data_IF_552680006001
#
_entry.id   IF_552680006001
#
_cell.length_a   1.000
_cell.length_b   1.000
_cell.length_c   1.000
_cell.angle_alpha   90.00
_cell.angle_beta   90.00
_cell.angle_gamma   90.00
#
_symmetry.space_group_name_H-M   'P 1'
#
loop_
_entity.id
_entity.type
_entity.pdbx_description
1 polymer ?
#
# COMPACT_ATOMS: atom_id res chain seq x y z
N UNK A 1 -9.60 5.58 -10.15
CA UNK A 1 -10.95 5.11 -10.58
C UNK A 1 -11.49 5.36 -11.92
N UNK A 2 -11.18 6.36 -12.35
CA UNK A 2 -12.01 6.69 -14.05
C UNK A 2 -11.14 5.56 -14.43
N UNK A 3 -10.33 5.14 -14.38
CA UNK A 3 -9.77 4.00 -15.56
C UNK A 3 -10.38 2.51 -15.25
N UNK A 4 -10.50 2.35 -14.01
CA UNK A 4 -11.29 1.17 -13.31
C UNK A 4 -13.33 1.48 -13.63
N UNK A 5 -13.92 2.71 -13.75
CA UNK A 5 -14.90 2.72 -14.41
C UNK A 5 -14.95 2.30 -15.85
N UNK A 6 -14.13 3.03 -16.72
CA UNK A 6 -13.95 2.85 -18.13
C UNK A 6 -14.09 1.35 -18.55
N UNK A 7 -13.10 0.80 -17.69
CA UNK A 7 -12.82 -0.98 -17.94
C UNK A 7 -13.90 -1.70 -17.21
N UNK A 8 -14.51 -1.12 -16.64
CA UNK A 8 -15.78 -2.04 -16.24
C UNK A 8 -16.97 -1.80 -17.46
N UNK A 9 -17.03 -0.75 -17.68
CA UNK A 9 -17.98 -0.06 -18.58
C UNK A 9 -17.94 -0.94 -20.22
N UNK A 10 -16.86 -1.01 -20.44
CA UNK A 10 -16.23 -1.97 -21.55
C UNK A 10 -16.20 -3.37 -21.37
N UNK A 11 -16.13 -3.99 -20.05
CA UNK A 11 -16.18 -4.92 -19.71
C UNK A 11 -17.46 -5.74 -20.47
N UNK A 12 -18.42 -5.12 -18.95
CA UNK A 12 -19.93 -5.18 -19.31
C UNK A 12 -20.75 -5.07 -21.02
N UNK A 13 -19.84 -4.11 -21.96
CA UNK A 13 -20.12 -4.26 -22.92
C UNK A 13 -19.52 -5.81 -24.08
N UNK A 14 -19.24 -6.10 -23.42
CA UNK A 14 -18.97 -7.89 -23.47
C UNK A 14 -17.44 -7.90 -24.13
N UNK A 15 -16.30 -6.56 -24.04
CA UNK A 15 -15.13 -6.66 -24.56
C UNK A 15 -13.90 -7.83 -23.49
N UNK A 16 -13.27 -8.49 -23.87
CA UNK A 16 -12.46 -9.03 -22.74
C UNK A 16 -11.15 -8.33 -22.20
N UNK A 17 -11.55 -7.65 -21.14
CA UNK A 17 -10.57 -6.70 -20.79
C UNK A 17 -9.88 -7.13 -19.52
N UNK A 18 -8.47 -7.14 -19.67
CA UNK A 18 -7.43 -7.75 -19.04
C UNK A 18 -6.83 -6.39 -17.78
N UNK A 19 -7.02 -6.70 -16.62
CA UNK A 19 -7.33 -5.37 -15.52
C UNK A 19 -5.83 -5.34 -14.54
N UNK A 20 -5.20 -4.62 -14.83
CA UNK A 20 -3.86 -4.56 -14.20
C UNK A 20 -4.15 -3.19 -14.25
N UNK A 21 -5.19 -2.40 -13.89
CA UNK A 21 -5.11 -0.73 -13.02
C UNK A 21 -5.10 -0.60 -11.40
N UNK A 22 -5.76 -1.93 -10.88
CA UNK A 22 -6.18 -1.97 -9.40
C UNK A 22 -5.35 -2.58 -8.94
N UNK A 23 -4.58 -2.09 -7.57
CA UNK A 23 -4.51 -3.08 -6.19
C UNK A 23 -4.69 -3.78 -5.60
N UNK A 24 -5.34 -4.92 -6.11
CA UNK A 24 -6.10 -6.05 -5.32
C UNK A 24 -5.45 -7.07 -5.48
N UNK A 25 -5.10 -8.03 -4.62
CA UNK A 25 -5.14 -9.35 -4.46
C UNK A 25 -6.01 -10.32 -5.17
N UNK A 26 -5.62 -10.96 -5.94
CA UNK A 26 -6.52 -11.65 -6.71
C UNK A 26 -7.06 -13.25 -5.62
N UNK A 27 -8.40 -14.00 -5.93
CA UNK A 27 -8.58 -15.12 -4.87
C UNK A 27 -9.40 -14.97 -3.97
N UNK A 28 -9.45 -13.98 -3.15
CA UNK A 28 -10.09 -13.42 -2.55
C UNK A 28 -8.88 -14.06 -0.84
N UNK A 29 -9.64 -13.82 0.57
CA UNK A 29 -8.72 -14.56 1.72
C UNK A 29 -8.97 -16.08 1.91
N UNK A 30 -8.17 -16.54 2.46
CA UNK A 30 -7.72 -17.73 2.94
C UNK A 30 -9.50 -18.41 3.61
N UNK A 31 -8.78 -19.99 2.97
CA UNK A 31 -10.18 -20.81 3.25
C UNK A 31 -10.84 -21.01 4.90
N UNK A 32 -9.90 -20.80 5.81
CA UNK A 32 -10.04 -20.73 7.12
C UNK A 32 -10.18 -19.33 7.71
N UNK A 33 -10.55 -18.38 7.37
CA UNK A 33 -11.08 -16.75 7.31
C UNK A 33 -12.39 -16.93 6.96
N UNK A 34 -12.83 -17.68 5.73
CA UNK A 34 -14.17 -17.62 5.32
C UNK A 34 -14.95 -18.43 6.12
N UNK A 35 -14.75 -19.46 6.46
CA UNK A 35 -14.96 -20.19 7.51
C UNK A 35 -15.65 -19.91 8.93
N UNK A 36 -14.73 -19.29 9.19
CA UNK A 36 -14.57 -18.22 10.75
C UNK A 36 -15.64 -17.39 10.47
N UNK A 37 -15.72 -16.93 9.26
CA UNK A 37 -16.81 -16.01 9.41
C UNK A 37 -18.10 -16.09 9.59
N UNK A 38 -18.49 -17.87 8.37
CA UNK A 38 -19.55 -18.59 8.66
C UNK A 38 -19.90 -19.01 9.59
N UNK A 39 -18.99 -19.01 10.69
CA UNK A 39 -19.37 -19.55 11.94
C UNK A 39 -19.96 -18.74 12.51
N UNK A 40 -18.75 -17.51 12.67
CA UNK A 40 -19.89 -16.64 13.76
C UNK A 40 -21.12 -15.63 13.26
N UNK A 41 -20.71 -15.87 12.06
CA UNK A 41 -22.83 -15.29 11.51
C UNK A 41 -23.88 -16.45 11.74
N UNK A 42 -23.82 -17.80 12.17
CA UNK A 42 -24.44 -18.40 12.50
C UNK A 42 -24.97 -18.99 14.02
N UNK A 43 -23.31 -18.22 15.08
CA UNK A 43 -23.76 -18.63 16.48
C UNK A 43 -23.80 -17.20 17.20
N UNK A 44 -23.28 -15.83 16.59
CA UNK A 44 -23.27 -15.01 17.72
C UNK A 44 -23.87 -13.26 17.05
N UNK A 45 -25.19 -13.34 18.21
CA UNK A 45 -24.92 -11.72 17.35
C UNK A 45 -23.81 -10.63 16.97
N UNK A 46 -23.78 -10.01 16.04
CA UNK A 46 -22.62 -8.91 15.78
C UNK A 46 -23.08 -7.92 16.08
N UNK A 47 -22.71 -7.39 17.10
CA UNK A 47 -22.64 -6.13 18.35
C UNK A 47 -20.74 -5.16 17.91
N UNK A 48 -21.29 -4.04 18.66
CA UNK A 48 -20.36 -3.10 18.22
C UNK A 48 -19.28 -3.95 19.41
N UNK A 49 -17.65 -3.57 19.04
CA UNK A 49 -16.56 -4.11 19.91
C UNK A 49 -16.04 -3.02 20.50
N UNK A 50 -15.00 -2.70 21.58
CA UNK A 50 -13.79 -1.83 21.71
C UNK A 50 -13.37 -0.97 20.48
N UNK A 51 -13.28 0.21 20.80
CA UNK A 51 -12.95 1.48 20.26
C UNK A 51 -11.75 1.06 19.15
N UNK A 52 -10.84 0.78 19.87
CA UNK A 52 -9.39 -0.04 19.93
C UNK A 52 -9.48 -1.12 19.19
N UNK A 53 -10.41 -2.17 18.98
CA UNK A 53 -10.99 -3.66 18.34
C UNK A 53 -10.54 -4.48 19.31
N UNK A 54 -11.03 -5.44 19.48
CA UNK A 54 -10.98 -6.91 19.77
C UNK A 54 -9.67 -7.30 20.79
N UNK A 55 -9.37 -7.16 22.20
CA UNK A 55 -7.96 -7.32 22.77
C UNK A 55 -7.40 -8.63 22.51
N UNK A 56 -7.89 -9.61 21.90
CA UNK A 56 -8.08 -11.02 21.36
C UNK A 56 -6.58 -10.87 20.16
N UNK A 57 -7.19 -9.95 18.82
CA UNK A 57 -6.81 -9.64 17.89
C UNK A 57 -5.77 -8.37 17.54
N UNK A 58 -5.47 -7.47 19.03
CA UNK A 58 -4.55 -6.91 19.54
C UNK A 58 -3.67 -7.70 19.63
N UNK A 59 -3.42 -8.62 20.79
CA UNK A 59 -2.43 -9.44 21.09
C UNK A 59 -2.16 -10.05 19.90
N UNK A 60 -2.82 -10.91 19.02
CA UNK A 60 -2.26 -11.40 17.60
C UNK A 60 -1.66 -10.76 17.06
N UNK A 61 -2.02 -9.24 16.61
CA UNK A 61 -1.29 -8.56 15.92
C UNK A 61 0.15 -8.21 16.42
N UNK A 62 0.07 -7.52 17.88
CA UNK A 62 1.45 -7.71 18.64
C UNK A 62 2.16 -8.91 18.86
N UNK A 63 1.90 -10.23 18.59
CA UNK A 63 2.49 -11.32 18.31
C UNK A 63 2.92 -11.45 17.48
N UNK A 64 2.28 -11.15 16.08
CA UNK A 64 3.09 -10.72 14.45
C UNK A 64 4.21 -10.02 14.61
N UNK A 65 3.72 -8.92 15.39
CA UNK A 65 5.29 -7.69 15.30
C UNK A 65 6.42 -8.28 16.04
N UNK A 66 6.09 -9.34 17.09
CA UNK A 66 7.18 -10.30 17.80
C UNK A 66 7.82 -11.12 16.82
N UNK A 67 7.11 -11.86 16.14
CA UNK A 67 7.60 -13.05 15.62
C UNK A 67 8.05 -13.02 13.95
N UNK A 68 7.32 -11.86 13.23
CA UNK A 68 7.73 -11.12 11.98
C UNK A 68 9.38 -10.44 12.07
N UNK A 69 9.59 -9.54 12.79
CA UNK A 69 10.30 -8.85 12.96
C UNK A 69 11.18 -8.38 14.44
N UNK A 70 10.69 -9.53 15.08
CA UNK A 70 11.75 -9.65 16.63
C UNK A 70 11.53 -8.56 17.72
N UNK A 71 10.24 -7.43 16.81
CA UNK A 71 9.95 -6.41 17.98
C UNK A 71 8.93 -6.66 18.65
N UNK A 72 8.69 -6.93 19.92
CA UNK A 72 7.79 -6.39 21.46
C UNK A 72 7.48 -5.40 21.22
N UNK A 73 5.89 -5.57 21.14
CA UNK A 73 4.90 -4.68 20.91
C UNK A 73 3.99 -4.50 22.14
N UNK A 74 3.64 -3.75 23.15
CA UNK A 74 2.36 -4.00 23.99
C UNK A 74 0.90 -3.51 23.26
N UNK A 75 0.01 -4.83 23.28
CA UNK A 75 -1.28 -4.63 22.64
C UNK A 75 -1.71 -3.81 22.98
N UNK A 76 -1.65 -2.56 23.96
CA UNK A 76 -2.31 -1.19 24.37
C UNK A 76 -2.08 -0.49 22.87
N UNK A 77 -0.92 -0.54 22.65
CA UNK A 77 -0.46 0.30 21.59
C UNK A 77 -0.96 -0.10 19.94
N UNK A 78 -2.03 -1.04 20.16
CA UNK A 78 -1.97 -1.35 19.03
C UNK A 78 -4.03 -1.13 18.42
N UNK A 79 -4.42 -0.64 17.54
CA UNK A 79 -5.95 -0.32 17.54
C UNK A 79 -5.89 -1.16 15.95
N UNK A 80 -7.30 -1.48 16.08
CA UNK A 80 -7.81 -2.00 15.06
C UNK A 80 -8.47 -0.96 14.10
N UNK A 81 -8.38 -1.01 12.82
CA UNK A 81 -8.95 0.44 12.39
C UNK A 81 -9.85 -0.25 10.93
N UNK A 82 -10.80 0.48 10.63
CA UNK A 82 -11.57 0.49 9.15
C UNK A 82 -10.55 0.45 7.72
N UNK A 83 -9.72 -0.56 7.68
CA UNK A 83 -8.85 -0.59 6.50
C UNK A 83 -7.79 0.60 7.32
N UNK A 84 -6.56 -0.16 6.27
CA UNK A 84 -5.64 0.61 6.72
C UNK A 84 -5.82 2.29 6.40
N UNK A 85 -7.08 2.61 5.10
CA UNK A 85 -7.51 3.94 5.43
C UNK A 85 -7.48 4.61 6.97
N UNK A 86 -8.68 4.33 7.18
CA UNK A 86 -9.08 3.99 8.74
C UNK A 86 -8.10 4.43 9.51
N UNK A 87 -6.56 3.56 9.19
CA UNK A 87 -5.94 4.02 9.97
C UNK A 87 -5.11 5.38 9.94
N UNK A 88 -4.65 6.02 8.15
CA UNK A 88 -4.27 7.26 7.84
C UNK A 88 -4.92 8.30 8.71
N UNK A 89 -6.27 7.96 8.73
CA UNK A 89 -6.95 9.24 9.19
C UNK A 89 -7.13 9.57 10.85
N UNK A 90 -7.16 8.23 11.38
CA UNK A 90 -6.53 8.57 12.53
C UNK A 90 -5.54 9.04 13.31
N UNK A 91 -4.17 8.52 12.38
CA UNK A 91 -3.03 8.61 12.57
C UNK A 91 -3.01 10.49 12.29
N UNK A 92 -3.45 10.65 11.11
CA UNK A 92 -3.36 11.84 10.83
C UNK A 92 -3.42 12.98 11.69
N UNK A 93 -5.33 13.12 12.11
CA UNK A 93 -6.03 13.45 12.97
C UNK A 93 -5.40 13.24 14.33
N UNK A 94 -4.72 12.41 14.76
CA UNK A 94 -4.31 12.63 16.12
C UNK A 94 -2.46 12.85 16.02
N UNK A 95 -2.00 13.11 14.98
CA UNK A 95 -0.39 13.52 14.90
C UNK A 95 -0.12 15.05 14.91
N UNK A 96 -1.05 15.49 13.48
CA UNK A 96 -0.84 16.73 13.01
C UNK A 96 -1.95 17.82 13.72
N UNK A 97 -1.40 19.32 13.60
CA UNK A 97 -2.61 20.63 13.61
C UNK A 97 -2.44 20.64 11.85
N UNK A 98 -4.02 21.54 11.58
CA UNK A 98 -4.18 22.85 10.39
C UNK A 98 -2.87 22.88 10.39
N UNK A 99 -2.24 23.41 9.43
CA UNK A 99 -1.28 24.07 8.95
C UNK A 99 0.86 23.53 9.08
N UNK A 100 0.16 22.30 10.10
CA UNK A 100 1.66 21.67 9.95
C UNK A 100 2.27 20.85 8.97
N UNK A 101 3.20 20.76 8.66
CA UNK A 101 3.87 19.98 7.65
C UNK A 101 4.77 18.75 7.47
N UNK A 102 3.85 18.19 6.44
CA UNK A 102 4.04 16.93 6.42
C UNK A 102 4.68 15.95 4.94
N UNK A 103 5.76 15.58 5.53
CA UNK A 103 6.51 15.54 3.76
C UNK A 103 6.38 14.15 3.24
N UNK A 104 5.50 13.99 1.60
CA UNK A 104 5.47 13.17 1.25
C UNK A 104 6.48 12.29 0.24
N UNK A 105 6.65 11.54 0.51
CA UNK A 105 7.52 10.98 -1.11
C UNK A 105 6.91 11.08 -1.79
N UNK A 106 6.93 11.65 -3.55
CA UNK A 106 6.29 10.87 -4.40
C UNK A 106 7.41 10.89 -5.34
N UNK A 107 6.78 9.63 -6.28
CA UNK A 107 5.42 8.87 -6.52
C UNK A 107 4.92 8.33 -5.14
N UNK A 108 3.95 8.04 -4.82
CA UNK A 108 3.08 8.02 -3.75
C UNK A 108 1.92 7.30 -3.57
N UNK A 109 1.28 6.59 -2.70
CA UNK A 109 -0.35 6.40 -2.70
C UNK A 109 -1.05 7.65 -2.37
N UNK A 110 -1.93 7.83 -2.79
CA UNK A 110 -2.57 9.27 -3.07
C UNK A 110 -3.43 9.85 -1.98
N UNK A 111 -3.72 8.57 -1.45
CA UNK A 111 -4.30 8.96 -0.28
C UNK A 111 -3.63 9.49 0.93
N UNK A 112 -2.32 9.54 0.88
CA UNK A 112 -1.65 10.40 1.84
C UNK A 112 -2.12 11.75 1.57
N UNK A 113 -1.44 12.34 0.57
CA UNK A 113 -1.43 14.15 0.00
C UNK A 113 -3.30 14.13 0.50
N UNK A 114 -4.32 13.46 -0.13
CA UNK A 114 -5.47 13.68 -0.13
C UNK A 114 -6.17 13.82 1.19
N UNK A 115 -5.31 13.13 1.73
CA UNK A 115 -6.50 13.17 3.31
C UNK A 115 -5.68 14.26 4.10
N UNK A 116 -4.11 14.28 4.24
CA UNK A 116 -3.74 15.09 4.86
C UNK A 116 -3.73 16.62 4.34
N UNK A 117 -4.83 17.01 2.85
CA UNK A 117 -4.87 17.92 2.26
C UNK A 117 -6.47 18.49 2.88
N UNK A 118 -7.40 17.27 3.20
CA UNK A 118 -8.50 17.23 3.40
C UNK A 118 -8.71 18.03 5.54
N UNK A 119 -7.86 17.45 5.98
CA UNK A 119 -7.79 17.58 7.31
C UNK A 119 -6.82 19.42 7.76
N UNK A 120 -6.44 20.01 6.56
CA UNK A 120 -5.63 21.36 6.33
C UNK A 120 -4.63 21.16 7.13
N UNK A 121 -3.61 20.30 6.84
CA UNK A 121 -2.46 19.91 6.84
C UNK A 121 -1.78 20.27 5.84
N UNK A 122 -0.31 20.94 5.75
CA UNK A 122 0.63 21.35 4.53
C UNK A 122 1.17 19.89 3.99
N UNK A 123 1.06 19.76 2.50
CA UNK A 123 1.76 18.35 1.98
C UNK A 123 2.88 19.11 1.40
N UNK A 124 4.19 18.55 1.67
CA UNK A 124 5.67 19.17 1.20
C UNK A 124 5.71 17.80 0.34
N UNK A 125 5.53 18.09 -1.37
CA UNK A 125 6.36 16.87 -2.05
C UNK A 125 7.58 16.48 -2.08
N UNK A 126 7.99 15.51 -1.81
CA UNK A 126 9.46 15.41 -1.99
C UNK A 126 9.53 14.64 -3.20
N UNK A 127 10.09 15.21 -4.01
CA UNK A 127 10.58 14.19 -5.89
C UNK A 127 11.39 13.22 -5.32
N UNK A 128 11.08 11.92 -5.97
CA UNK A 128 11.54 10.84 -5.76
C UNK A 128 12.09 10.49 -7.55
N UNK A 129 13.00 10.09 -7.95
CA UNK A 129 13.45 9.41 -8.91
C UNK A 129 14.08 8.47 -9.71
N UNK A 130 14.74 7.64 -10.27
CA UNK A 130 15.92 6.46 -10.64
C UNK A 130 17.12 6.88 -10.09
N UNK A 131 16.92 8.44 -9.81
CA UNK A 131 19.05 8.83 -9.58
C UNK A 131 18.51 8.51 -7.96
N UNK A 132 17.67 8.06 -7.01
CA UNK A 132 17.58 7.75 -5.76
C UNK A 132 17.14 6.65 -5.73
N UNK A 133 16.64 5.67 -7.04
CA UNK A 133 15.94 4.35 -6.75
C UNK A 133 14.60 4.49 -5.73
N UNK A 134 13.52 5.68 -6.08
CA UNK A 134 12.60 6.44 -5.84
C UNK A 134 12.90 6.21 -4.41
N UNK A 135 13.86 6.41 -3.76
CA UNK A 135 13.82 6.20 -1.94
C UNK A 135 14.11 8.07 -1.53
N UNK A 136 13.29 7.62 -0.33
CA UNK A 136 14.04 9.23 -0.01
C UNK A 136 15.38 8.76 0.90
N UNK A 137 16.14 10.07 1.07
CA UNK A 137 17.11 10.00 2.08
C UNK A 137 17.52 11.43 2.82
N UNK A 138 17.90 11.64 4.03
CA UNK A 138 18.38 12.31 5.00
C UNK A 138 18.49 14.01 4.03
N UNK A 139 19.72 13.38 2.78
CA UNK A 139 20.36 14.57 2.26
C UNK A 139 19.07 15.39 1.83
N UNK A 140 17.66 14.54 1.34
CA UNK A 140 16.67 15.21 0.35
C UNK A 140 15.64 15.76 1.62
N UNK A 141 15.96 15.85 2.51
CA UNK A 141 14.90 16.45 3.63
C UNK A 141 15.58 17.46 4.02
N UNK A 142 16.81 17.31 4.10
CA UNK A 142 17.95 18.63 4.08
C UNK A 142 17.70 19.83 3.59
N UNK A 143 17.36 19.42 2.27
CA UNK A 143 17.18 20.42 1.07
C UNK A 143 15.70 21.02 1.33
N UNK A 144 14.42 20.92 2.22
CA UNK A 144 13.72 21.26 2.42
C UNK A 144 13.50 22.46 3.32
N UNK A 145 13.51 23.70 2.67
CA UNK A 145 13.13 25.31 3.41
C UNK A 145 11.79 25.02 4.38
N UNK A 146 11.80 25.15 6.03
CA UNK A 146 11.61 25.40 6.83
C UNK A 146 11.16 23.83 7.78
N UNK A 147 10.14 24.34 8.94
CA UNK A 147 10.42 22.98 9.59
C UNK A 147 9.38 22.08 9.23
N UNK A 148 9.68 20.67 9.69
CA UNK A 148 8.86 19.31 8.93
C UNK A 148 8.35 18.94 10.33
N UNK A 149 7.37 18.62 10.25
CA UNK A 149 6.03 18.33 11.27
C UNK A 149 6.67 16.52 11.13
N UNK A 150 6.19 16.20 10.23
CA UNK A 150 6.03 14.72 9.67
C UNK A 150 6.89 14.14 8.47
N UNK A 151 7.01 12.93 8.43
CA UNK A 151 7.44 12.37 7.55
C UNK A 151 6.52 10.79 7.04
N UNK A 152 5.96 10.89 6.08
CA UNK A 152 5.60 9.29 5.71
C UNK A 152 6.46 8.79 4.85
N UNK A 153 6.29 7.14 4.83
CA UNK A 153 7.19 6.61 4.27
C UNK A 153 6.44 5.58 3.75
N UNK A 154 6.81 4.52 2.79
CA UNK A 154 5.98 3.26 2.68
C UNK A 154 7.35 2.14 2.31
N UNK A 155 7.34 1.15 2.54
CA UNK A 155 8.27 0.07 2.30
C UNK A 155 8.04 -1.59 2.55
N UNK A 156 7.54 -1.85 1.55
CA UNK A 156 7.18 -1.75 0.03
C UNK A 156 6.64 -0.55 -0.48
N UNK A 157 6.89 0.18 -1.06
CA UNK A 157 6.33 0.98 -1.81
C UNK A 157 5.12 1.06 -3.03
N UNK A 158 4.19 2.20 -3.12
CA UNK A 158 2.98 1.85 -4.20
C UNK A 158 2.96 3.18 -4.94
N UNK A 159 3.15 3.42 -5.85
CA UNK A 159 3.42 2.39 -7.01
C UNK A 159 4.75 1.64 -7.63
N UNK A 160 5.63 2.05 -6.81
CA UNK A 160 6.80 1.67 -7.12
C UNK A 160 7.88 -0.10 -6.87
N UNK A 161 6.66 -0.16 -6.42
CA UNK A 161 7.39 -1.75 -5.45
C UNK A 161 8.80 -1.44 -4.62
N UNK A 162 9.29 -0.84 -4.75
CA UNK A 162 10.99 -0.11 -4.33
C UNK A 162 10.63 -0.08 -2.44
N UNK A 163 11.40 -1.31 -2.13
CA UNK A 163 11.94 -1.48 -0.51
C UNK A 163 13.21 -0.69 -0.12
N UNK A 164 12.96 -0.08 0.98
CA UNK A 164 14.17 0.25 1.73
C UNK A 164 14.93 -1.08 2.77
N UNK A 165 16.36 -0.57 2.71
CA UNK A 165 16.51 -1.40 3.74
C UNK A 165 17.00 -1.11 5.08
N UNK A 166 17.88 -2.14 5.90
CA UNK A 166 18.11 -1.44 7.45
C UNK A 166 18.31 -0.26 7.79
N UNK A 167 19.57 -0.38 6.89
CA UNK A 167 20.51 0.97 7.03
C UNK A 167 20.16 2.39 6.74
N UNK A 168 19.13 2.47 5.41
CA UNK A 168 18.31 3.35 4.95
C UNK A 168 16.85 3.62 6.23
N UNK A 169 16.07 3.17 6.46
CA UNK A 169 15.33 2.90 7.70
C UNK A 169 15.67 3.33 8.72
N UNK A 170 17.11 2.93 9.12
CA UNK A 170 17.71 3.12 10.52
C UNK A 170 18.07 5.08 10.21
N UNK A 171 18.50 5.64 9.32
CA UNK A 171 18.99 7.30 8.99
C UNK A 171 17.95 8.06 9.28
N UNK A 172 16.74 7.19 8.30
CA UNK A 172 15.73 8.19 8.51
C UNK A 172 14.81 8.11 10.27
N UNK A 173 15.08 6.81 10.48
CA UNK A 173 14.93 7.05 12.14
C UNK A 173 15.36 7.69 13.11
N UNK A 174 16.70 7.69 13.07
CA UNK A 174 17.87 8.94 13.37
C UNK A 174 17.35 10.49 13.23
N UNK A 175 17.44 10.36 11.60
CA UNK A 175 17.31 11.91 11.67
C UNK A 175 16.10 12.36 11.95
N UNK A 176 14.46 11.50 11.91
CA UNK A 176 13.19 11.96 12.49
C UNK A 176 13.40 12.48 14.05
N UNK A 177 14.46 11.45 14.42
CA UNK A 177 14.09 11.72 15.91
C UNK A 177 14.91 13.23 16.14
N UNK A 178 15.96 13.45 15.66
CA UNK A 178 16.89 14.23 16.00
C UNK A 178 16.04 15.76 15.81
N UNK A 179 15.52 15.44 14.67
CA UNK A 179 14.57 16.80 14.46
C UNK A 179 12.98 16.89 14.54
N UNK A 180 12.87 15.95 15.62
CA UNK A 180 11.43 15.97 16.08
C UNK A 180 10.10 15.55 15.16
N UNK A 181 10.24 15.02 14.10
CA UNK A 181 9.74 14.88 12.67
C UNK A 181 9.08 13.59 13.48
N UNK A 182 7.78 13.37 13.24
CA UNK A 182 6.84 12.27 13.57
C UNK A 182 6.99 11.82 12.38
N UNK A 183 7.54 10.40 12.74
CA UNK A 183 7.66 9.31 11.54
C UNK A 183 5.83 8.56 11.21
N UNK A 184 5.77 7.89 10.08
CA UNK A 184 4.86 7.58 10.18
C UNK A 184 5.27 6.35 8.99
N UNK A 185 5.25 5.01 8.84
CA UNK A 185 5.49 3.74 8.12
C UNK A 185 4.08 3.20 7.51
N UNK A 186 3.94 3.41 6.37
CA UNK A 186 2.99 2.54 5.53
C UNK A 186 3.85 0.91 5.60
N UNK A 187 3.15 -0.31 6.21
CA UNK A 187 3.71 -1.30 5.80
C UNK A 187 2.70 -2.46 5.48
N UNK A 188 1.81 -2.04 4.70
CA UNK A 188 0.82 -2.78 4.40
C UNK A 188 1.41 -3.72 3.08
N UNK A 189 2.19 -3.75 2.76
CA UNK A 189 2.39 -4.96 1.30
C UNK A 189 4.02 -5.94 1.81
N UNK A 190 4.14 -5.56 3.38
CA UNK A 190 4.73 -6.52 4.26
C UNK A 190 3.94 -8.05 4.18
N UNK A 191 5.19 -8.90 3.69
CA UNK A 191 4.80 -10.38 3.50
C UNK A 191 4.62 -10.35 1.66
N UNK A 192 4.73 -9.22 0.73
CA UNK A 192 4.50 -9.43 -0.53
C UNK A 192 6.21 -8.83 -0.72
N UNK A 193 7.55 -9.49 -1.30
CA UNK A 193 8.25 -9.03 -1.60
C UNK A 193 9.32 -10.15 -2.16
N UNK A 194 10.08 -10.16 -3.01
CA UNK A 194 10.55 -10.99 -3.67
C UNK A 194 12.76 -10.61 -3.43
N UNK A 195 13.22 -11.94 -2.50
CA UNK A 195 14.79 -11.67 -2.88
C UNK A 195 14.87 -11.16 -1.35
N UNK A 196 14.55 -10.29 -0.83
CA UNK A 196 14.72 -9.64 0.81
C UNK A 196 13.11 -9.91 1.75
N UNK A 197 13.39 -10.11 2.41
CA UNK A 197 12.55 -10.05 3.61
C UNK A 197 12.54 -8.32 3.95
N UNK A 198 11.00 -7.80 4.27
CA UNK A 198 10.64 -6.05 4.33
C UNK A 198 10.76 -6.17 6.40
N UNK A 199 11.81 -5.29 6.41
CA UNK A 199 11.78 -4.33 7.67
C UNK A 199 10.77 -3.77 8.15
N UNK A 200 10.85 -3.90 9.63
CA UNK A 200 9.56 -2.78 9.89
C UNK A 200 10.56 -1.55 10.67
N UNK A 201 9.41 -0.38 10.39
CA UNK A 201 10.11 0.94 10.94
C UNK A 201 10.58 0.50 12.63
N UNK A 202 9.69 0.52 13.33
CA UNK A 202 9.98 -0.29 14.72
C UNK A 202 11.08 -1.00 15.43
N UNK A 203 11.82 -1.46 14.06
CA UNK A 203 13.24 -2.20 14.64
C UNK A 203 14.16 -0.85 15.08
N UNK A 204 13.54 0.56 14.38
CA UNK A 204 14.40 1.24 14.21
C UNK A 204 14.41 2.80 15.38
N UNK A 205 12.70 3.11 14.81
CA UNK A 205 11.82 4.13 15.50
C UNK A 205 10.63 3.40 16.25
N UNK A 206 11.13 3.44 17.47
CA UNK A 206 9.95 2.73 18.31
C UNK A 206 8.66 3.63 18.80
N UNK A 207 8.74 4.53 18.35
CA UNK A 207 7.52 5.38 18.69
C UNK A 207 7.19 5.69 17.27
N UNK A 208 7.57 5.34 16.26
CA UNK A 208 6.96 5.65 14.62
C UNK A 208 5.32 4.92 14.74
N UNK A 209 4.43 5.34 13.98
CA UNK A 209 3.38 4.99 14.17
C UNK A 209 3.51 4.23 12.26
N UNK A 210 3.45 3.07 12.72
CA UNK A 210 2.94 1.98 11.80
C UNK A 210 1.68 1.64 11.52
N UNK A 211 1.18 1.58 10.10
CA UNK A 211 0.19 1.37 9.58
C UNK A 211 0.30 0.07 8.37
N UNK A 212 -0.53 -0.64 8.95
CA UNK A 212 -0.72 -2.17 8.32
C UNK A 212 -1.97 -2.48 8.29
N UNK A 213 -2.54 -3.65 7.57
CA UNK A 213 -3.68 -4.59 7.46
C UNK A 213 -3.87 -5.54 6.96
N UNK A 214 -4.67 -6.30 6.35
CA UNK A 214 -5.16 -7.72 5.83
C UNK A 214 -5.58 -7.31 4.40
N UNK A 215 -5.76 -6.20 3.79
CA UNK A 215 -6.06 -5.99 2.51
C UNK A 215 -5.14 -6.83 1.40
N UNK A 216 -3.77 -6.86 1.87
CA UNK A 216 -2.88 -7.16 0.95
C UNK A 216 -2.23 -8.53 0.80
N UNK A 217 -1.39 -8.88 1.80
CA UNK A 217 -0.85 -9.92 1.90
C UNK A 217 -2.00 -10.96 2.56
N UNK A 218 -2.95 -10.36 3.19
CA UNK A 218 -3.79 -11.38 4.04
C UNK A 218 -5.25 -11.30 2.74
N UNK A 219 -4.98 -11.19 1.36
CA UNK A 219 -6.23 -11.32 0.62
C UNK A 219 -7.87 -10.31 0.98
N UNK A 220 -7.67 -9.72 1.94
CA UNK A 220 -9.25 -9.35 2.70
C UNK A 220 -9.67 -8.06 2.24
N UNK A 221 -9.46 -7.72 1.06
CA UNK A 221 -9.51 -5.96 0.89
C UNK A 221 -10.80 -5.61 1.21
N UNK A 222 -11.97 -6.35 0.61
CA UNK A 222 -13.40 -5.63 1.10
C UNK A 222 -13.77 -6.12 2.74
N UNK A 223 -12.92 -6.82 3.27
CA UNK A 223 -13.47 -6.85 4.82
C UNK A 223 -13.54 -5.88 5.24
N UNK A 224 -12.41 -4.61 4.87
CA UNK A 224 -11.84 -3.37 5.12
C UNK A 224 -11.41 -3.27 6.84
N UNK A 225 -10.32 -3.56 6.83
CA UNK A 225 -9.57 -4.13 8.15
C UNK A 225 -8.10 -4.10 7.92
N UNK A 226 -7.65 -3.31 9.09
CA UNK A 226 -6.13 -3.00 9.47
C UNK A 226 -5.59 -2.56 10.53
N UNK A 227 -4.92 -2.47 10.83
CA UNK A 227 -4.03 -2.40 12.19
C UNK A 227 -3.24 -0.83 12.41
N UNK A 228 -3.05 -0.05 13.20
CA UNK A 228 -1.89 0.99 13.48
C UNK A 228 -1.72 0.56 15.18
N UNK A 229 -0.05 0.49 14.95
CA UNK A 229 1.02 0.35 15.78
C UNK A 229 0.94 1.71 16.29
N UNK A 230 0.76 2.74 17.77
CA UNK A 230 0.99 3.55 17.92
C UNK A 230 2.12 4.30 18.91
N UNK A 231 3.17 5.44 19.24
CA UNK A 231 3.32 5.69 20.47
C UNK A 231 2.50 6.15 21.61
N UNK A 232 2.60 5.91 22.83
CA UNK A 232 2.07 5.85 23.99
C UNK A 232 1.07 7.26 23.85
N UNK A 233 1.87 8.18 23.83
CA UNK A 233 0.70 9.40 23.46
C UNK A 233 -0.25 10.08 22.77
N UNK A 234 -0.21 8.71 21.64
CA UNK A 234 -1.16 8.82 20.60
C UNK A 234 -2.29 7.63 21.00
N UNK A 235 -2.15 6.87 22.15
CA UNK A 235 -2.94 5.87 22.39
C UNK A 235 -4.41 6.50 22.57
N UNK A 236 -4.70 7.62 23.48
CA UNK A 236 -6.29 7.81 24.09
C UNK A 236 -6.64 8.74 22.98
N UNK A 237 -5.62 9.90 22.36
CA UNK A 237 -6.12 10.67 21.47
C UNK A 237 -7.04 9.57 20.24
N UNK A 238 -6.10 8.98 19.65
CA UNK A 238 -6.36 7.56 18.63
C UNK A 238 -8.09 6.66 19.00
N UNK A 239 -8.01 6.60 20.33
CA UNK A 239 -9.09 5.74 20.79
C UNK A 239 -10.54 6.67 21.15
N UNK A 240 -9.96 7.95 21.66
CA UNK A 240 -10.90 8.75 21.74
C UNK A 240 -11.73 9.38 19.91
N UNK A 241 -11.08 9.55 18.82
CA UNK A 241 -10.95 9.64 17.30
C UNK A 241 -12.22 8.59 16.78
N UNK A 242 -11.01 6.88 17.14
CA UNK A 242 -11.87 5.72 16.73
C UNK A 242 -13.57 5.79 16.99
N UNK A 243 -13.62 6.27 18.36
CA UNK A 243 -15.01 5.99 18.94
C UNK A 243 -16.13 6.59 18.05
N UNK A 244 -15.27 8.02 18.26
CA UNK A 244 -16.67 8.92 17.46
C UNK A 244 -16.27 9.27 16.00
N UNK A 245 -15.63 8.48 15.27
CA UNK A 245 -15.45 8.53 13.65
C UNK A 245 -16.30 6.93 13.27
N UNK A 246 -15.75 5.97 14.11
CA UNK A 246 -16.23 4.88 13.64
C UNK A 246 -17.20 4.19 14.75
N UNK A 247 -16.60 4.16 15.40
CA UNK A 247 -17.37 3.64 16.76
C UNK A 247 -16.50 1.85 17.37
N UNK A 248 -16.18 1.40 15.93
CA UNK A 248 -15.36 0.47 16.35
C UNK A 248 -15.10 -0.30 14.37
N UNK A 249 -14.20 -1.03 14.39
CA UNK A 249 -14.10 -1.70 13.20
C UNK A 249 -14.59 -2.50 13.15
N UNK A 250 -15.27 -3.36 11.72
CA UNK A 250 -16.17 -4.67 11.47
C UNK A 250 -15.82 -5.58 12.62
N UNK A 251 -16.87 -6.05 13.67
CA UNK A 251 -17.30 -7.04 14.24
C UNK A 251 -16.50 -8.57 13.55
N UNK A 252 -17.50 -8.57 12.33
CA UNK A 252 -17.34 -10.06 11.94
C UNK A 252 -15.79 -10.33 11.14
N UNK A 253 -15.44 -9.31 10.70
CA UNK A 253 -13.87 -9.20 10.15
C UNK A 253 -12.87 -9.26 11.10
N UNK A 254 -13.07 -9.00 12.20
CA UNK A 254 -12.18 -8.80 13.31
C UNK A 254 -12.35 -10.44 13.74
N UNK A 255 -13.36 -11.14 14.13
CA UNK A 255 -13.32 -12.57 14.15
C UNK A 255 -13.15 -13.59 13.07
N UNK A 256 -13.15 -12.94 12.04
CA UNK A 256 -12.70 -13.91 10.65
C UNK A 256 -11.08 -13.72 10.93
N UNK A 257 -10.76 -12.63 11.26
CA UNK A 257 -8.91 -12.18 11.04
C UNK A 257 -7.90 -12.49 11.93
N UNK A 258 -8.85 -13.13 13.47
CA UNK A 258 -8.65 -14.42 14.59
C UNK A 258 -7.94 -15.25 13.64
N UNK A 259 -8.05 -16.01 12.73
CA UNK A 259 -7.70 -17.31 12.16
C UNK A 259 -6.68 -16.37 10.69
N UNK A 260 -6.33 -15.68 10.50
CA UNK A 260 -5.57 -14.97 9.17
C UNK A 260 -4.04 -15.62 9.46
N UNK A 261 -3.80 -15.11 10.50
CA UNK A 261 -2.35 -15.07 10.55
C UNK A 261 -1.64 -16.72 10.31
N UNK A 262 -2.76 -17.62 10.85
CA UNK A 262 -2.23 -19.21 10.79
C UNK A 262 -2.35 -20.04 9.00
N UNK A 263 -2.91 -18.87 8.36
CA UNK A 263 -2.56 -19.39 7.10
C UNK A 263 -1.17 -18.54 6.24
N UNK A 264 -0.34 -18.84 6.38
CA UNK A 264 1.16 -18.53 6.03
C UNK A 264 1.02 -19.21 4.21
N UNK A 265 1.14 -20.64 4.59
CA UNK A 265 1.22 -21.67 3.84
C UNK A 265 -0.02 -21.50 2.72
N UNK A 266 -1.05 -20.63 2.50
CA UNK A 266 -1.85 -20.78 1.98
C UNK A 266 -1.51 -18.93 1.27
N UNK A 267 -1.33 -18.25 1.96
CA UNK A 267 -0.66 -17.06 1.70
C UNK A 267 0.36 -17.05 0.81
N UNK A 268 1.77 -17.56 1.22
CA UNK A 268 2.77 -17.77 0.21
C UNK A 268 2.50 -18.24 -0.99
N UNK A 269 1.50 -19.52 -1.43
CA UNK A 269 1.61 -19.95 -2.52
C UNK A 269 0.98 -19.01 -3.33
N UNK A 270 0.25 -17.73 -3.08
CA UNK A 270 -0.42 -16.65 -3.77
C UNK A 270 0.96 -16.01 -4.17
N UNK A 271 2.09 -15.36 -2.93
CA UNK A 271 3.02 -14.79 -3.70
C UNK A 271 3.96 -15.61 -4.24
N UNK A 272 4.11 -16.91 -4.81
CA UNK A 272 4.88 -17.42 -5.80
C UNK A 272 4.04 -17.22 -7.15
N UNK A 273 2.73 -16.93 -7.30
CA UNK A 273 1.90 -16.62 -8.02
C UNK A 273 2.56 -14.98 -8.82
N UNK A 274 2.13 -13.86 -7.89
CA UNK A 274 2.87 -12.41 -7.72
C UNK A 274 4.44 -12.67 -8.63
N UNK A 275 5.64 -13.49 -8.29
CA UNK A 275 6.61 -13.79 -8.25
C UNK A 275 6.65 -14.27 -10.19
N UNK A 276 5.77 -15.18 -10.38
CA UNK A 276 5.72 -15.18 -11.70
C UNK A 276 5.38 -14.47 -12.71
N UNK A 277 4.43 -13.47 -12.31
CA UNK A 277 3.14 -12.47 -12.85
C UNK A 277 4.57 -11.62 -13.28
N UNK A 278 5.24 -10.87 -11.90
CA UNK A 278 6.18 -10.57 -11.86
C UNK A 278 7.93 -10.35 -13.26
N UNK A 279 7.92 -11.81 -12.97
CA UNK A 279 8.92 -12.49 -13.84
C UNK A 279 8.13 -12.29 -15.27
N UNK A 280 7.13 -12.99 -15.75
CA UNK A 280 6.36 -12.92 -17.21
C UNK A 280 6.61 -10.85 -17.56
N UNK A 281 6.18 -10.07 -16.72
CA UNK A 281 6.25 -8.44 -17.10
C UNK A 281 7.89 -8.12 -17.49
N UNK A 282 8.79 -8.54 -16.29
CA UNK A 282 9.90 -8.19 -16.80
C UNK A 282 10.99 -8.94 -17.80
N UNK A 283 10.20 -9.98 -18.27
CA UNK A 283 10.82 -10.19 -19.34
C UNK A 283 10.14 -10.13 -20.88
N UNK A 284 8.92 -9.97 -20.92
CA UNK A 284 8.54 -9.08 -22.25
C UNK A 284 8.23 -8.13 -22.34
N UNK A 285 8.28 -7.55 -21.82
CA UNK A 285 8.21 -6.00 -22.07
C UNK A 285 9.76 -4.50 -22.04
N UNK A 286 10.70 -5.42 -21.74
CA UNK A 286 11.63 -4.59 -22.30
C UNK A 286 11.94 -4.82 -23.23
N UNK A 287 11.66 -6.04 -24.34
CA UNK A 287 11.59 -6.53 -25.75
C UNK A 287 10.87 -5.54 -26.54
N UNK A 288 9.65 -5.28 -25.93
CA UNK A 288 9.07 -4.43 -26.54
C UNK A 288 9.31 -2.67 -26.68
N UNK A 289 10.11 -2.80 -25.90
CA UNK A 289 10.66 -0.63 -25.95
C UNK A 289 10.27 -0.28 -24.00
N UNK A 290 9.29 -1.59 -23.57
CA UNK A 290 9.22 -0.50 -22.11
C UNK A 290 10.54 -0.98 -21.07
N UNK A 291 11.95 -0.35 -21.00
CA UNK A 291 12.80 -0.93 -20.33
C UNK A 291 13.13 -0.20 -18.73
N UNK A 292 12.30 0.66 -18.62
CA UNK A 292 12.63 1.79 -17.04
C UNK A 292 11.55 1.86 -16.64
N UNK A 293 12.04 0.35 -15.32
CA UNK A 293 10.95 0.27 -14.56
C UNK A 293 11.60 0.56 -13.03
N UNK A 294 10.64 1.74 -11.94
CA UNK A 294 11.45 1.52 -10.65
C UNK A 294 11.88 -0.07 -10.23
N UNK A 295 12.44 -0.37 -8.68
CA UNK A 295 12.69 -1.74 -8.47
C UNK A 295 11.68 -2.24 -8.25
N UNK A 296 11.23 -3.48 -8.68
CA UNK A 296 9.93 -4.33 -8.14
C UNK A 296 10.80 -5.51 -7.04
N UNK A 297 10.86 -4.59 -6.03
CA UNK A 297 11.60 -5.49 -4.53
C UNK A 297 10.49 -6.13 -3.86
N UNK A 298 9.03 -5.79 -3.73
CA UNK A 298 8.52 -5.98 -3.11
C UNK A 298 6.46 -5.73 -3.75
N UNK A 299 5.66 -5.47 -3.10
CA UNK A 299 4.51 -5.18 -3.38
C UNK A 299 4.08 -5.36 -5.06
N UNK A 300 2.75 -6.02 -5.40
CA UNK A 300 2.76 -5.84 -6.99
C UNK A 300 2.64 -5.35 -8.12
N UNK A 301 3.15 -4.03 -8.06
CA UNK A 301 3.33 -2.81 -8.87
C UNK A 301 5.06 -3.09 -9.69
N UNK A 302 4.30 -2.63 -11.29
CA UNK A 302 5.65 -1.79 -11.89
C UNK A 302 5.18 -0.94 -12.06
N UNK A 303 6.14 0.12 -12.10
CA UNK A 303 6.08 1.53 -12.02
C UNK A 303 6.81 1.64 -13.33
N UNK A 304 6.29 1.91 -14.60
CA UNK A 304 7.12 2.32 -15.86
C UNK A 304 7.51 3.86 -16.05
N UNK A 305 8.77 3.93 -16.75
CA UNK A 305 9.18 5.56 -17.41
C UNK A 305 8.50 5.07 -18.85
N UNK A 306 7.68 5.99 -19.11
CA UNK A 306 7.06 6.16 -20.50
C UNK A 306 7.46 7.24 -21.33
N UNK A 307 8.24 8.24 -20.68
CA UNK A 307 8.30 9.42 -21.20
C UNK A 307 9.07 9.18 -22.73
N UNK A 308 9.37 8.53 -23.13
CA UNK A 308 9.93 8.47 -24.76
C UNK A 308 8.69 8.50 -25.79
N UNK A 309 7.98 7.42 -24.71
CA UNK A 309 6.49 6.95 -25.57
C UNK A 309 5.45 8.19 -25.81
N UNK A 310 5.31 9.01 -24.95
CA UNK A 310 4.14 10.33 -24.55
C UNK A 310 4.69 11.09 -23.47
N UNK A 311 4.46 12.01 -23.34
CA UNK A 311 4.49 13.35 -22.34
C UNK A 311 2.60 13.42 -21.20
N UNK A 312 1.87 12.46 -21.34
CA UNK A 312 0.31 12.63 -20.79
C UNK A 312 0.41 10.67 -20.51
N UNK A 313 0.72 10.09 -19.63
CA UNK A 313 0.62 9.06 -18.99
C UNK A 313 -1.39 8.70 -18.79
N UNK A 314 -1.95 9.76 -18.76
CA UNK A 314 -3.71 9.57 -18.99
C UNK A 314 -4.53 9.13 -20.28
N UNK A 315 -3.88 9.51 -20.97
CA UNK A 315 -4.16 9.40 -22.52
C UNK A 315 -3.35 8.22 -22.88
N UNK A 316 -2.30 8.26 -22.93
CA UNK A 316 -1.81 6.46 -22.99
C UNK A 316 -2.32 5.74 -22.50
N UNK A 317 -3.00 5.44 -21.46
CA UNK A 317 -3.36 4.33 -20.66
C UNK A 317 -4.91 4.42 -21.24
N UNK A 318 -5.93 5.56 -21.62
CA UNK A 318 -6.92 5.85 -22.49
C UNK A 318 -6.76 4.73 -23.67
N UNK A 319 -5.46 4.74 -24.19
CA UNK A 319 -5.21 4.62 -25.75
C UNK A 319 -5.19 2.80 -25.34
N UNK A 320 -4.34 2.30 -24.67
CA UNK A 320 -4.23 0.83 -23.90
C UNK A 320 -5.33 0.22 -24.14
N UNK A 321 -6.30 0.87 -23.30
CA UNK A 321 -7.31 0.25 -22.83
C UNK A 321 -8.34 0.44 -24.08
N UNK A 322 -8.34 1.10 -24.61
CA UNK A 322 -9.22 0.96 -26.44
C UNK A 322 -8.39 -0.09 -27.41
N UNK A 323 -7.54 0.13 -27.10
CA UNK A 323 -6.48 -0.33 -28.80
C UNK A 323 -6.45 -1.77 -28.09
N UNK A 324 -5.86 -2.02 -26.84
CA UNK A 324 -5.06 -3.35 -26.47
C UNK A 324 -6.14 -3.88 -25.34
N UNK A 325 -6.84 -3.56 -24.92
CA UNK A 325 -7.75 -4.43 -24.10
C UNK A 325 -7.16 -4.33 -22.20
N UNK A 326 -5.93 -3.58 -21.95
CA UNK A 326 -5.25 -3.65 -21.21
C UNK A 326 -5.63 -2.17 -20.31
N UNK A 327 -6.02 -2.55 -19.12
CA UNK A 327 -6.57 -1.20 -17.80
C UNK A 327 -5.26 -1.01 -17.18
N UNK A 328 -4.85 0.49 -17.68
CA UNK A 328 -3.49 0.71 -16.53
C UNK A 328 -3.63 1.92 -15.52
N UNK A 329 -3.07 1.96 -14.64
CA UNK A 329 -3.29 3.32 -13.87
C UNK A 329 -1.66 3.83 -14.55
N UNK A 330 -2.39 5.41 -14.73
CA UNK A 330 -1.53 6.81 -15.42
C UNK A 330 -0.46 6.88 -13.58
N UNK A 331 0.19 7.11 -14.29
CA UNK A 331 1.17 7.31 -13.33
C UNK A 331 1.10 9.27 -12.54
N UNK A 332 0.20 9.81 -12.98
CA UNK A 332 -0.32 11.02 -13.05
C UNK A 332 -1.27 11.09 -11.52
N UNK A 333 -1.65 10.13 -11.37
CA UNK A 333 -2.27 9.74 -9.85
C UNK A 333 -1.42 9.68 -8.52
N UNK A 334 -0.51 9.30 -8.75
CA UNK A 334 0.68 8.90 -7.75
C UNK A 334 1.87 9.78 -7.54
N UNK A 335 2.29 11.12 -8.96
CA UNK A 335 3.29 11.98 -8.71
C UNK A 335 2.00 13.26 -9.30
N UNK A 336 2.29 13.95 -8.69
CA UNK A 336 1.81 15.35 -9.27
C UNK A 336 2.62 16.09 -9.98
N UNK A 337 3.92 16.31 -9.95
CA UNK A 337 5.00 16.64 -10.66
C UNK A 337 5.09 15.74 -11.91
N UNK A 338 5.86 14.72 -12.07
CA UNK A 338 5.98 13.35 -12.54
C UNK A 338 5.56 12.65 -13.04
N UNK A 339 4.94 12.41 -12.52
CA UNK A 339 3.46 11.26 -12.90
C UNK A 339 3.23 11.24 -14.71
N UNK A 340 2.72 12.42 -15.16
CA UNK A 340 2.67 12.31 -16.42
C UNK A 340 3.74 11.53 -17.44
N UNK A 341 4.77 11.06 -16.96
CA UNK A 341 6.26 10.07 -17.66
C UNK A 341 5.56 8.77 -16.96
N UNK A 342 4.94 8.31 -16.51
CA UNK A 342 5.01 7.07 -16.09
C UNK A 342 3.57 6.60 -15.76
N UNK A 343 2.92 4.63 -15.97
CA UNK A 343 2.18 3.95 -15.59
C UNK A 343 2.56 3.15 -14.44
N UNK A 344 1.57 2.39 -14.14
CA UNK A 344 1.91 1.51 -13.12
C UNK A 344 1.00 0.52 -13.12
N UNK A 345 1.31 -0.71 -13.93
CA UNK A 345 0.91 -1.86 -13.69
C UNK A 345 0.67 -2.61 -12.34
N UNK A 346 -0.61 -3.21 -12.08
CA UNK A 346 -0.25 -4.20 -11.07
C UNK A 346 -0.68 -5.59 -11.31
N UNK A 347 0.40 -6.70 -10.77
CA UNK A 347 0.37 -7.73 -10.97
C UNK A 347 0.07 -8.90 -10.39
N UNK A 348 -1.32 -8.94 -9.46
CA UNK A 348 -2.21 -9.50 -8.83
C UNK A 348 -2.68 -10.22 -8.74
N UNK A 349 -3.18 -10.36 -10.36
CA UNK A 349 -3.91 -11.09 -11.05
C UNK A 349 -3.75 -12.24 -11.09
N UNK A 350 -4.98 -13.78 -11.59
CA UNK A 350 -4.33 -14.84 -11.71
C UNK A 350 -3.26 -14.62 -13.08
N UNK A 351 -2.27 -15.51 -13.17
CA UNK A 351 -0.92 -15.71 -13.76
C UNK A 351 -1.38 -16.06 -15.64
N UNK A 352 -2.45 -16.62 -15.87
CA UNK A 352 -3.28 -16.02 -17.40
C UNK A 352 -3.84 -14.94 -17.54
N UNK A 353 -4.29 -14.64 -16.90
CA UNK A 353 -4.37 -13.09 -17.30
C UNK A 353 -3.78 -12.00 -17.28
N UNK A 354 -2.63 -11.84 -16.48
CA UNK A 354 -1.12 -11.33 -16.16
C UNK A 354 -0.45 -11.52 -17.25
N UNK A 355 0.08 -12.67 -18.14
CA UNK A 355 0.31 -12.81 -19.28
C UNK A 355 0.06 -12.11 -20.36
N UNK A 356 -1.44 -12.79 -20.39
CA UNK A 356 -2.15 -12.41 -21.35
C UNK A 356 -2.18 -11.17 -21.57
N UNK A 357 -1.85 -9.90 -20.42
CA UNK A 357 -2.01 -8.55 -20.49
C UNK A 357 -0.85 -8.16 -20.56
N UNK A 358 0.45 -8.59 -20.51
CA UNK A 358 1.67 -8.65 -20.47
C UNK A 358 1.42 -8.33 -22.55
N UNK A 359 1.52 -9.80 -22.65
CA UNK A 359 1.16 -10.03 -24.21
C UNK A 359 0.81 -9.08 -25.13
N UNK A 360 -0.38 -8.15 -24.61
CA UNK A 360 -1.36 -7.64 -25.47
C UNK A 360 -0.99 -6.12 -25.03
N UNK A 361 -0.03 -6.10 -24.39
CA UNK A 361 0.57 -4.96 -23.91
C UNK A 361 2.00 -4.59 -24.68
N UNK A 362 2.84 -5.48 -24.66
CA UNK A 362 3.71 -5.78 -25.88
C UNK A 362 3.17 -5.34 -27.27
N UNK A 363 2.42 -6.41 -27.91
CA UNK A 363 1.72 -6.72 -28.90
C UNK A 363 1.58 -4.91 -29.53
N UNK A 364 1.06 -4.02 -28.77
CA UNK A 364 0.33 -2.90 -28.88
C UNK A 364 1.91 -1.64 -28.88
N UNK A 365 2.50 -1.73 -27.74
CA UNK A 365 3.80 -0.81 -28.01
C UNK A 365 4.57 -1.32 -29.44
N UNK A 366 5.02 -2.74 -29.83
CA UNK A 366 5.63 -2.78 -30.57
C UNK A 366 5.02 -2.09 -32.13
N UNK A 367 3.69 -1.91 -32.09
CA UNK A 367 3.04 -1.28 -33.30
C UNK A 367 3.50 0.40 -33.45
N UNK A 368 3.52 0.91 -31.96
CA UNK A 368 4.07 2.36 -31.56
C UNK A 368 5.02 2.72 -32.27
N UNK A 369 5.90 1.67 -32.21
CA UNK A 369 7.32 1.70 -33.40
C UNK A 369 7.23 2.03 -34.66
#
# INVERSE_FOLDING_TARGET
MDVLTAANAKAAAGQDIVHMEVGEPGGGPPKRVIEAAKRTLGHRPLGYTEALGKPALRRMIAEHSRSAYGVPVDPKRVAVTVGASGGFVLSFLAAFDPGDRVVVPEPAFPAYRNVLKALGVEVVPLALGSSSDFKPTTAMLDAIEGPIHGLIIASPANPTGTMMDGDELAALAEYCATHAIRLISDEIYHGITYGREARSMLEYAPDAIIINGFSKYFCMTGWRLGWLIMPEDLVRPIEILAQNLFISAPALSQEAALTAFDCSNELDLRQDVYKQNREVLLSRLPAAGLERFAPVDGAFYLYADVSHLTDDSKSFCDRILDEAGVALAPGADFDSANGHRYIRLAFAGAHDRVALGAERLANWLERQR
#
